data_IF_732300698095
#
_entry.id   IF_732300698095
#
_cell.length_a   1.000
_cell.length_b   1.000
_cell.length_c   1.000
_cell.angle_alpha   90.00
_cell.angle_beta   90.00
_cell.angle_gamma   90.00
#
_symmetry.space_group_name_H-M   'P 1'
#
loop_
_entity.id
_entity.type
_entity.pdbx_description
1 polymer ?
#
# COMPACT_ATOMS: atom_id res chain seq x y z
N UNK A 1 18.64 -16.14 -26.02
CA UNK A 1 16.92 -16.29 -25.50
C UNK A 1 17.52 -14.53 -24.52
N UNK A 2 18.79 -14.58 -24.15
CA UNK A 2 19.11 -13.56 -23.30
C UNK A 2 18.88 -12.19 -23.61
N UNK A 3 19.85 -12.46 -25.01
CA UNK A 3 20.11 -11.15 -25.72
C UNK A 3 18.35 -10.51 -26.29
N UNK A 4 17.31 -11.68 -27.00
CA UNK A 4 16.43 -11.31 -27.35
C UNK A 4 15.42 -10.87 -26.13
N UNK A 5 15.38 -10.93 -24.95
CA UNK A 5 14.71 -10.56 -23.97
C UNK A 5 15.27 -9.09 -23.59
N UNK A 6 16.68 -9.15 -23.70
CA UNK A 6 16.94 -7.63 -23.21
C UNK A 6 16.29 -7.07 -24.30
N UNK A 7 16.38 -6.89 -25.83
CA UNK A 7 15.82 -6.07 -26.95
C UNK A 7 14.43 -5.62 -26.61
N UNK A 8 13.70 -6.94 -26.10
CA UNK A 8 11.87 -6.49 -25.61
C UNK A 8 12.17 -5.66 -24.95
N UNK A 9 12.74 -5.68 -23.65
CA UNK A 9 13.05 -4.73 -22.46
C UNK A 9 13.32 -3.42 -23.03
N UNK A 10 14.19 -3.31 -24.34
CA UNK A 10 14.76 -2.07 -24.57
C UNK A 10 13.89 -1.11 -25.26
N UNK A 11 13.01 -1.90 -25.75
CA UNK A 11 11.70 -0.95 -26.63
C UNK A 11 10.44 -1.11 -25.50
N UNK A 12 10.90 -0.94 -24.23
CA UNK A 12 9.56 -0.79 -23.34
C UNK A 12 10.43 0.22 -22.86
N UNK A 13 11.34 0.61 -23.08
CA UNK A 13 11.90 1.75 -21.86
C UNK A 13 11.55 2.96 -22.01
N UNK A 14 11.14 4.07 -21.02
CA UNK A 14 10.85 5.14 -20.66
C UNK A 14 11.41 6.25 -21.68
N UNK A 15 13.19 5.76 -22.02
CA UNK A 15 13.70 6.70 -22.69
C UNK A 15 13.57 6.36 -24.21
N UNK A 16 12.89 5.28 -24.62
CA UNK A 16 12.99 4.94 -25.93
C UNK A 16 10.87 4.93 -26.37
N UNK A 17 10.49 5.67 -25.56
CA UNK A 17 9.13 5.93 -25.72
C UNK A 17 8.90 6.33 -26.80
N UNK A 18 9.37 7.61 -27.59
CA UNK A 18 9.02 7.88 -28.67
C UNK A 18 9.61 7.57 -29.53
N UNK A 19 10.95 6.47 -29.58
CA UNK A 19 11.56 5.89 -30.56
C UNK A 19 10.66 4.71 -31.45
N UNK A 20 9.91 4.17 -30.63
CA UNK A 20 9.73 3.38 -31.05
C UNK A 20 7.91 3.34 -31.35
N UNK A 21 7.02 2.46 -32.25
CA UNK A 21 5.95 2.90 -32.64
C UNK A 21 5.06 1.89 -31.71
N UNK A 22 3.71 2.38 -31.09
CA UNK A 22 2.97 1.54 -30.30
C UNK A 22 2.60 -0.28 -31.09
N UNK A 23 2.78 -0.37 -31.88
CA UNK A 23 2.73 -1.47 -32.57
C UNK A 23 3.65 -2.71 -31.92
N UNK A 24 5.18 -1.57 -32.26
CA UNK A 24 6.33 -2.69 -31.57
C UNK A 24 6.07 -2.59 -30.01
N UNK A 25 5.78 -1.62 -29.51
CA UNK A 25 5.91 -1.98 -27.88
C UNK A 25 4.41 -3.45 -27.48
N UNK A 26 3.95 -2.87 -28.33
CA UNK A 26 2.69 -4.29 -28.23
C UNK A 26 3.04 -5.16 -28.26
N UNK A 27 4.13 -5.66 -29.46
CA UNK A 27 4.42 -6.80 -29.76
C UNK A 27 5.33 -7.25 -28.46
N UNK A 28 6.40 -6.14 -27.98
CA UNK A 28 7.27 -6.65 -26.97
C UNK A 28 6.55 -6.69 -25.35
N UNK A 29 5.53 -6.06 -24.69
CA UNK A 29 4.50 -6.48 -24.31
C UNK A 29 3.89 -7.99 -24.17
N UNK A 30 3.37 -8.48 -25.13
CA UNK A 30 3.04 -9.34 -25.40
C UNK A 30 3.59 -10.87 -25.59
N UNK A 31 5.36 -10.77 -26.02
CA UNK A 31 6.49 -11.31 -25.59
C UNK A 31 6.21 -11.73 -24.31
N UNK A 32 6.57 -10.48 -23.84
CA UNK A 32 6.82 -10.36 -21.99
C UNK A 32 5.70 -11.16 -21.39
N UNK A 33 4.53 -10.75 -21.65
CA UNK A 33 3.50 -11.68 -20.98
C UNK A 33 3.77 -12.73 -21.74
N UNK A 34 3.53 -13.87 -22.72
CA UNK A 34 3.82 -15.20 -22.97
C UNK A 34 4.96 -15.79 -21.96
N UNK A 35 5.90 -15.09 -22.14
CA UNK A 35 7.28 -15.44 -21.34
C UNK A 35 7.15 -15.25 -19.58
N UNK A 36 6.49 -14.69 -19.32
CA UNK A 36 6.10 -14.50 -17.74
C UNK A 36 5.28 -15.33 -17.26
N UNK A 37 3.99 -15.97 -18.34
CA UNK A 37 3.08 -16.69 -18.44
C UNK A 37 3.30 -17.77 -18.84
N UNK A 38 4.83 -18.49 -19.17
CA UNK A 38 4.74 -19.55 -19.17
C UNK A 38 5.69 -20.11 -18.64
N UNK A 39 7.12 -19.10 -18.29
CA UNK A 39 8.12 -19.77 -17.50
C UNK A 39 8.58 -19.02 -16.63
N UNK A 40 6.86 -18.42 -15.44
CA UNK A 40 6.92 -18.05 -14.29
C UNK A 40 7.40 -18.45 -13.46
N UNK A 41 7.31 -19.63 -13.29
CA UNK A 41 7.96 -20.71 -12.26
C UNK A 41 9.35 -21.20 -12.18
N UNK A 42 10.22 -21.08 -13.41
CA UNK A 42 11.66 -21.37 -13.63
C UNK A 42 12.61 -19.84 -13.89
N UNK A 43 11.69 -19.06 -14.32
CA UNK A 43 13.04 -17.26 -14.08
C UNK A 43 13.10 -17.22 -12.97
N UNK A 44 12.95 -17.58 -11.90
CA UNK A 44 13.28 -17.27 -10.53
C UNK A 44 14.93 -18.10 -10.25
N UNK A 45 15.26 -19.02 -10.81
CA UNK A 45 15.91 -20.31 -11.06
C UNK A 45 16.96 -19.52 -11.93
N UNK A 46 16.94 -18.88 -12.71
CA UNK A 46 17.62 -17.88 -13.51
C UNK A 46 18.51 -16.21 -13.23
N UNK A 47 19.07 -16.37 -12.14
CA UNK A 47 19.49 -14.90 -11.79
C UNK A 47 19.57 -13.69 -12.95
N UNK A 48 20.30 -14.30 -13.56
CA UNK A 48 20.53 -12.83 -15.10
C UNK A 48 19.40 -12.45 -15.40
N UNK A 49 18.66 -13.82 -15.86
CA UNK A 49 17.05 -13.20 -16.98
C UNK A 49 15.88 -12.82 -15.35
N UNK A 50 16.04 -13.45 -14.02
CA UNK A 50 15.21 -13.05 -13.62
C UNK A 50 15.70 -11.24 -13.01
N UNK A 51 16.62 -10.91 -12.66
CA UNK A 51 16.70 -9.50 -12.61
C UNK A 51 16.43 -8.39 -14.06
N UNK A 52 16.35 -9.08 -15.40
CA UNK A 52 15.45 -8.38 -15.79
C UNK A 52 14.18 -8.00 -16.29
N UNK A 53 13.64 -8.91 -15.27
CA UNK A 53 12.49 -8.47 -14.42
C UNK A 53 12.18 -7.99 -13.86
N UNK A 54 12.50 -8.09 -12.38
CA UNK A 54 12.80 -7.47 -10.78
C UNK A 54 12.94 -6.02 -11.25
N UNK A 55 13.78 -5.34 -12.04
CA UNK A 55 14.38 -4.70 -12.22
C UNK A 55 13.80 -3.64 -13.19
N UNK A 56 14.12 -4.09 -14.71
CA UNK A 56 14.42 -3.36 -15.90
C UNK A 56 12.23 -3.63 -16.43
N UNK A 57 12.00 -4.27 -16.21
CA UNK A 57 10.62 -4.90 -16.54
C UNK A 57 9.49 -4.30 -15.68
N UNK A 58 9.58 -4.50 -13.94
CA UNK A 58 8.97 -3.55 -13.20
C UNK A 58 9.43 -2.08 -13.23
N UNK A 59 9.97 -1.78 -13.29
CA UNK A 59 10.61 -0.46 -13.38
C UNK A 59 9.86 0.52 -14.63
N UNK A 60 9.85 -0.53 -15.74
CA UNK A 60 9.11 0.35 -17.32
C UNK A 60 7.37 -0.30 -17.22
N UNK A 61 6.83 -1.11 -16.44
CA UNK A 61 5.76 -1.26 -16.20
C UNK A 61 5.39 -0.23 -15.02
N UNK A 62 5.85 -0.05 -14.03
CA UNK A 62 5.46 1.62 -13.32
C UNK A 62 5.24 2.40 -13.77
N UNK A 63 6.75 2.87 -14.64
CA UNK A 63 6.52 4.03 -15.37
C UNK A 63 5.41 3.73 -16.60
N UNK A 64 5.20 2.86 -17.20
CA UNK A 64 4.29 2.80 -18.43
C UNK A 64 2.50 3.18 -17.50
N UNK A 65 2.20 2.32 -16.97
CA UNK A 65 1.23 2.45 -15.94
C UNK A 65 0.65 3.82 -15.78
N UNK A 66 1.70 5.07 -15.12
CA UNK A 66 1.82 6.77 -15.08
C UNK A 66 1.53 7.08 -16.28
N UNK A 67 2.29 6.61 -17.83
CA UNK A 67 2.28 7.95 -18.52
C UNK A 67 2.00 7.66 -19.66
N UNK A 68 1.25 6.25 -19.28
CA UNK A 68 0.17 5.74 -20.98
C UNK A 68 -0.97 6.16 -21.01
N UNK A 69 -1.56 6.64 -22.23
CA UNK A 69 -3.13 7.08 -22.52
C UNK A 69 -3.91 6.39 -23.52
N UNK A 70 -2.68 5.25 -23.76
CA UNK A 70 -3.32 4.09 -25.03
C UNK A 70 -4.00 3.25 -24.13
N UNK A 71 -5.13 3.03 -24.37
CA UNK A 71 -5.91 1.89 -23.87
C UNK A 71 -5.65 0.77 -23.65
N UNK A 72 -5.01 0.22 -25.38
CA UNK A 72 -4.71 -1.04 -25.45
C UNK A 72 -3.23 -1.59 -24.75
N UNK A 73 -2.43 -0.55 -24.70
CA UNK A 73 -1.02 -0.79 -23.96
C UNK A 73 -1.43 -0.94 -22.83
N UNK A 74 -2.27 -0.22 -22.05
CA UNK A 74 -2.76 -0.04 -20.62
C UNK A 74 -3.32 -1.55 -19.99
N UNK A 75 -4.21 -2.07 -20.99
CA UNK A 75 -4.86 -3.42 -20.97
C UNK A 75 -3.71 -4.72 -20.93
N UNK A 76 -2.23 -4.47 -21.66
CA UNK A 76 -1.25 -5.09 -22.16
C UNK A 76 -0.65 -5.21 -20.85
N UNK A 77 -0.29 -3.82 -19.92
CA UNK A 77 0.24 -3.64 -19.24
C UNK A 77 0.08 -4.42 -17.65
N UNK A 78 -1.52 -3.81 -17.28
CA UNK A 78 -1.94 -4.95 -16.09
C UNK A 78 -1.98 -6.02 -16.36
N UNK A 79 -2.28 -7.08 -17.35
CA UNK A 79 -1.92 -8.33 -18.16
C UNK A 79 -0.55 -8.79 -17.48
N UNK A 80 0.46 -7.75 -17.92
CA UNK A 80 1.55 -8.37 -17.28
C UNK A 80 1.91 -8.09 -15.56
N UNK A 81 1.19 -7.18 -14.92
CA UNK A 81 1.06 -7.13 -13.81
C UNK A 81 0.34 -8.40 -13.24
N UNK A 82 -0.79 -9.02 -13.74
CA UNK A 82 -1.21 -10.16 -13.39
C UNK A 82 -0.13 -11.30 -13.38
N UNK A 83 0.14 -11.50 -14.24
CA UNK A 83 1.35 -12.68 -14.91
C UNK A 83 2.00 -12.53 -13.78
N UNK A 84 2.47 -11.49 -13.13
CA UNK A 84 4.27 -11.12 -12.57
C UNK A 84 3.35 -11.64 -11.05
N UNK A 85 2.10 -11.19 -10.24
CA UNK A 85 1.52 -11.40 -9.07
C UNK A 85 1.06 -12.89 -8.78
N UNK A 86 0.63 -13.39 -9.80
CA UNK A 86 -0.15 -15.06 -10.13
C UNK A 86 1.32 -15.81 -10.12
N UNK A 87 2.49 -15.53 -10.77
CA UNK A 87 3.46 -16.45 -11.19
C UNK A 87 4.66 -16.59 -10.39
N UNK A 88 5.38 -15.50 -9.85
CA UNK A 88 5.94 -14.69 -9.11
C UNK A 88 5.39 -14.07 -7.46
N UNK A 89 4.66 -13.78 -6.83
CA UNK A 89 4.14 -13.30 -5.98
C UNK A 89 5.73 -13.31 -4.33
N UNK A 90 6.06 -14.27 -4.47
CA UNK A 90 7.22 -14.58 -3.30
C UNK A 90 8.54 -13.60 -3.63
N UNK A 91 8.89 -13.63 -4.73
CA UNK A 91 10.35 -13.54 -5.59
C UNK A 91 10.15 -11.53 -5.88
N UNK A 92 8.75 -11.50 -6.11
CA UNK A 92 9.05 -9.76 -6.37
C UNK A 92 8.17 -8.99 -5.25
N UNK A 93 7.94 -9.19 -4.10
CA UNK A 93 7.39 -8.56 -3.15
C UNK A 93 7.59 -6.63 -3.15
N UNK A 94 8.71 -6.05 -3.14
CA UNK A 94 8.94 -5.14 -3.20
C UNK A 94 8.32 -4.41 -4.04
N UNK A 95 8.61 -5.19 -5.69
CA UNK A 95 8.31 -4.70 -7.00
C UNK A 95 6.72 -4.82 -7.06
N UNK A 96 5.34 -5.44 -6.60
CA UNK A 96 4.32 -6.20 -6.64
C UNK A 96 3.98 -5.01 -5.66
N UNK A 97 4.20 -4.52 -4.50
CA UNK A 97 3.93 -3.39 -3.55
C UNK A 97 4.35 -2.38 -4.13
N UNK A 98 5.09 -1.73 -4.91
CA UNK A 98 5.04 -0.38 -5.57
C UNK A 98 4.10 -0.79 -6.93
N UNK A 99 3.66 -1.04 -7.50
CA UNK A 99 3.08 -1.47 -8.70
C UNK A 99 1.27 -1.47 -7.96
N UNK A 100 1.04 -2.06 -6.81
CA UNK A 100 -0.31 -1.85 -6.14
C UNK A 100 -0.56 -0.27 -5.61
N UNK A 101 0.64 -0.05 -4.64
CA UNK A 101 0.41 1.36 -4.59
C UNK A 101 0.37 2.18 -5.94
N UNK A 102 1.11 1.78 -6.88
CA UNK A 102 0.94 3.12 -8.27
C UNK A 102 -0.76 3.20 -8.51
N UNK A 103 -1.39 1.74 -8.78
CA UNK A 103 -2.18 1.33 -9.17
C UNK A 103 -3.40 1.85 -8.17
N UNK A 104 -3.25 1.80 -7.12
CA UNK A 104 -4.23 2.48 -5.93
C UNK A 104 -4.13 3.77 -6.36
N UNK A 105 -3.24 4.51 -6.92
CA UNK A 105 -2.59 5.96 -6.68
C UNK A 105 -3.40 6.70 -8.16
N UNK A 106 -3.59 5.77 -8.87
CA UNK A 106 -4.05 6.04 -10.48
C UNK A 106 -5.69 6.06 -9.90
N UNK A 107 -6.57 5.68 -9.60
CA UNK A 107 -7.56 5.26 -8.77
C UNK A 107 -7.69 6.98 -8.02
N UNK A 108 -7.29 6.66 -6.89
CA UNK A 108 -7.23 8.02 -5.82
C UNK A 108 -6.21 8.92 -5.51
N UNK A 109 -6.17 9.94 -5.44
CA UNK A 109 -5.50 11.30 -5.52
C UNK A 109 -4.79 11.36 -4.33
N UNK A 110 -5.76 11.83 -3.45
CA UNK A 110 -5.34 11.87 -1.95
C UNK A 110 -6.56 10.85 -1.04
N UNK A 111 -5.54 10.21 -0.51
CA UNK A 111 -6.17 8.88 0.76
C UNK A 111 -6.48 9.70 2.12
N UNK A 112 -6.50 11.01 2.65
CA UNK A 112 -6.39 11.68 3.82
C UNK A 112 -8.34 12.28 3.31
N UNK A 113 -8.73 12.07 2.08
CA UNK A 113 -9.99 12.59 1.91
C UNK A 113 -10.66 11.25 2.05
N UNK A 114 -10.60 10.22 1.77
CA UNK A 114 -10.88 8.66 1.26
C UNK A 114 -11.20 8.63 2.65
N UNK A 115 -10.07 8.26 3.56
CA UNK A 115 -10.28 7.87 5.39
C UNK A 115 -11.57 8.64 6.07
N UNK A 116 -11.69 10.71 5.44
CA UNK A 116 -12.54 10.76 6.09
C UNK A 116 -13.92 10.61 5.43
N UNK A 117 -13.94 10.61 4.16
CA UNK A 117 -15.18 10.32 3.74
C UNK A 117 -15.62 8.77 3.89
N UNK A 118 -15.20 7.37 4.50
CA UNK A 118 -15.01 6.50 4.63
C UNK A 118 -15.76 6.50 6.33
N UNK A 119 -15.27 7.26 7.22
CA UNK A 119 -15.88 7.44 8.27
C UNK A 119 -16.91 8.13 8.22
N UNK A 120 -17.20 9.71 7.49
CA UNK A 120 -18.84 9.55 7.15
C UNK A 120 -19.70 8.51 7.16
N UNK A 121 -19.16 7.58 5.85
CA UNK A 121 -20.35 7.03 5.68
C UNK A 121 -20.42 6.41 6.71
N UNK A 122 -19.47 5.36 7.41
CA UNK A 122 -19.85 4.42 8.69
C UNK A 122 -20.60 5.12 9.18
N UNK A 123 -20.48 6.34 10.02
CA UNK A 123 -21.49 7.48 11.04
C UNK A 123 -22.99 7.60 10.19
N UNK A 124 -22.77 7.46 9.72
CA UNK A 124 -23.98 7.74 8.18
C UNK A 124 -24.83 6.31 7.96
N UNK A 125 -24.18 5.45 7.74
CA UNK A 125 -24.53 3.70 7.74
C UNK A 125 -25.55 3.56 8.93
N UNK A 126 -24.79 3.76 9.58
CA UNK A 126 -24.88 3.14 11.30
C UNK A 126 -26.03 3.72 12.23
N UNK A 127 -26.23 5.24 11.92
CA UNK A 127 -27.17 6.07 12.27
C UNK A 127 -28.45 5.93 11.36
N UNK A 128 -28.52 5.42 10.27
CA UNK A 128 -29.63 4.93 9.46
C UNK A 128 -30.24 3.82 9.96
N UNK A 129 -29.03 2.91 10.18
CA UNK A 129 -29.48 1.19 11.24
C UNK A 129 -30.08 1.92 12.46
N UNK A 130 -29.73 2.58 13.12
CA UNK A 130 -30.28 3.00 14.58
C UNK A 130 -31.72 3.98 14.06
N UNK A 131 -31.98 4.20 13.64
CA UNK A 131 -33.45 5.08 12.84
C UNK A 131 -33.89 3.87 12.20
N UNK A 132 -33.79 3.30 11.92
CA UNK A 132 -34.45 2.25 10.90
C UNK A 132 -35.20 2.55 9.76
N UNK A 133 -34.46 3.87 9.18
CA UNK A 133 -35.12 4.46 7.96
C UNK A 133 -33.80 4.37 7.07
N UNK A 134 -34.18 4.04 5.61
CA UNK A 134 -32.86 4.18 4.62
C UNK A 134 -33.00 5.00 3.89
N UNK A 135 -32.48 6.20 3.53
CA UNK A 135 -32.46 7.22 2.77
C UNK A 135 -31.68 7.29 1.88
N UNK A 136 -32.32 7.68 0.94
CA UNK A 136 -31.07 7.68 -0.40
C UNK A 136 -31.07 9.14 -0.81
N UNK A 137 -29.93 9.71 -0.63
CA UNK A 137 -29.52 10.91 -0.85
C UNK A 137 -29.07 11.34 -2.14
N UNK A 138 -29.52 12.54 -3.16
CA UNK A 138 -29.04 13.00 -4.20
C UNK A 138 -27.64 13.76 -4.04
N UNK A 139 -27.28 13.23 -4.75
CA UNK A 139 -25.51 14.34 -4.61
C UNK A 139 -25.95 15.75 -5.07
N UNK A 140 -25.74 16.78 -4.09
CA UNK A 140 -25.51 17.90 -4.32
C UNK A 140 -24.28 18.67 -5.40
N UNK A 141 -24.58 19.67 -5.48
CA UNK A 141 -23.23 20.28 -6.40
C UNK A 141 -22.06 20.37 -5.67
N UNK A 142 -22.52 21.04 -4.09
CA UNK A 142 -21.06 20.91 -3.33
C UNK A 142 -20.48 19.22 -3.06
N UNK A 143 -21.56 18.21 -2.87
CA UNK A 143 -20.70 17.59 -2.75
C UNK A 143 -19.75 16.33 -3.95
N UNK A 144 -20.21 16.85 -5.16
CA UNK A 144 -19.42 16.49 -6.33
C UNK A 144 -18.15 17.35 -5.86
N UNK A 145 -18.08 18.56 -5.86
CA UNK A 145 -16.86 19.64 -5.83
C UNK A 145 -16.12 19.56 -4.87
N UNK A 146 -16.59 18.40 -3.19
CA UNK A 146 -15.54 17.79 -2.60
C UNK A 146 -15.01 16.82 -3.15
N UNK A 147 -15.98 15.49 -4.00
CA UNK A 147 -15.39 14.26 -4.32
C UNK A 147 -14.20 14.07 -5.30
N UNK A 148 -14.68 15.17 -5.82
CA UNK A 148 -13.65 15.66 -6.89
C UNK A 148 -12.09 16.03 -6.77
N UNK A 149 -11.90 16.52 -5.30
CA UNK A 149 -10.88 16.74 -4.38
C UNK A 149 -9.96 15.26 -3.92
N UNK A 150 -10.71 14.02 -3.71
CA UNK A 150 -10.77 12.87 -3.58
C UNK A 150 -10.07 11.74 -5.03
N UNK A 151 -11.16 12.41 -5.92
CA UNK A 151 -10.69 10.92 -7.17
C UNK A 151 -9.96 12.14 -8.43
N UNK A 152 -9.30 13.46 -7.98
CA UNK A 152 -8.60 13.88 -9.31
C UNK A 152 -7.63 12.91 -9.69
N UNK A 153 -6.99 12.59 -10.07
CA UNK A 153 -5.86 12.10 -10.25
C UNK A 153 -5.55 12.42 -11.89
N UNK A 154 -6.16 13.29 -12.53
CA UNK A 154 -5.92 13.56 -14.22
C UNK A 154 -6.43 12.37 -15.11
N UNK A 155 -6.11 11.24 -14.28
CA UNK A 155 -7.18 9.73 -15.27
C UNK A 155 -8.40 9.83 -15.95
N UNK A 156 -8.74 9.49 -17.14
CA UNK A 156 -9.69 9.00 -17.42
C UNK A 156 -10.65 8.25 -16.59
N UNK A 157 -12.38 7.93 -16.30
CA UNK A 157 -13.27 7.32 -15.61
C UNK A 157 -12.67 6.08 -15.78
N UNK A 158 -12.68 5.73 -17.71
CA UNK A 158 -12.35 4.39 -17.89
C UNK A 158 -11.29 3.60 -17.49
N UNK A 159 -10.00 4.29 -17.28
CA UNK A 159 -9.31 4.11 -16.98
C UNK A 159 -8.58 3.33 -15.97
N UNK A 160 -9.67 3.60 -14.68
CA UNK A 160 -9.34 3.77 -13.54
C UNK A 160 -10.56 2.24 -13.23
N UNK A 161 -12.11 2.38 -13.97
CA UNK A 161 -12.43 0.69 -14.48
C UNK A 161 -11.48 -0.11 -14.38
N UNK A 162 -10.83 0.16 -15.63
CA UNK A 162 -9.99 -0.89 -15.92
C UNK A 162 -8.78 -1.72 -15.54
N UNK A 163 -8.15 -0.77 -14.52
CA UNK A 163 -7.55 -0.44 -13.34
C UNK A 163 -8.67 -1.46 -12.24
N UNK A 164 -9.16 -0.80 -11.44
CA UNK A 164 -9.89 -1.86 -10.98
C UNK A 164 -10.35 -3.31 -11.50
N UNK A 165 -10.89 -3.80 -12.79
CA UNK A 165 -11.07 -4.97 -13.48
C UNK A 165 -10.29 -5.54 -13.25
N UNK A 166 -8.40 -4.76 -13.25
CA UNK A 166 -7.37 -5.92 -13.30
C UNK A 166 -7.41 -6.19 -11.75
N UNK A 167 -7.19 -5.68 -11.16
CA UNK A 167 -7.35 -5.73 -9.59
C UNK A 167 -8.28 -6.96 -8.95
N UNK A 168 -9.23 -7.13 -9.85
CA UNK A 168 -10.41 -7.86 -9.21
C UNK A 168 -10.27 -9.23 -9.65
N UNK A 169 -9.37 -9.33 -11.19
CA UNK A 169 -8.97 -11.05 -11.19
C UNK A 169 -8.29 -11.79 -10.64
N UNK A 170 -7.57 -10.51 -9.22
CA UNK A 170 -6.81 -11.84 -8.05
C UNK A 170 -8.03 -12.07 -7.41
N UNK A 171 -8.59 -11.50 -6.69
CA UNK A 171 -9.44 -11.79 -5.88
C UNK A 171 -10.43 -13.02 -6.26
N UNK A 172 -11.17 -12.48 -7.50
CA UNK A 172 -12.09 -13.28 -8.07
C UNK A 172 -11.12 -15.09 -7.98
N UNK A 173 -9.64 -15.16 -8.73
CA UNK A 173 -9.17 -15.91 -8.54
C UNK A 173 -8.57 -16.76 -7.44
N UNK A 174 -8.89 -16.19 -6.54
CA UNK A 174 -8.67 -16.67 -4.82
C UNK A 174 -8.76 -16.23 -4.14
N UNK A 175 -9.79 -17.04 -3.13
CA UNK A 175 -10.24 -17.05 -1.98
C UNK A 175 -9.25 -16.40 -0.74
N UNK A 176 -8.30 -16.51 -1.05
CA UNK A 176 -6.94 -16.38 -0.24
C UNK A 176 -6.14 -14.99 -0.41
N UNK A 177 -6.76 -14.04 -1.73
CA UNK A 177 -6.15 -13.00 -1.92
C UNK A 177 -5.86 -12.16 -0.80
N UNK A 178 -6.52 -11.54 -0.40
CA UNK A 178 -6.52 -10.64 0.60
C UNK A 178 -5.51 -11.14 1.86
N UNK A 179 -5.85 -12.22 2.61
CA UNK A 179 -5.61 -12.92 3.76
C UNK A 179 -4.00 -13.21 3.48
N UNK A 180 -2.99 -13.38 1.76
CA UNK A 180 -1.61 -13.59 1.38
C UNK A 180 -1.64 -12.06 1.38
N UNK A 181 -2.10 -11.00 1.48
CA UNK A 181 -1.58 -10.24 1.22
C UNK A 181 -1.18 -9.35 2.28
N UNK A 182 -2.44 -9.62 3.05
CA UNK A 182 -2.25 -9.29 4.88
C UNK A 182 -0.99 -9.66 5.28
N UNK A 183 -0.53 -11.37 5.10
CA UNK A 183 0.54 -11.99 5.72
C UNK A 183 1.96 -11.21 4.92
N UNK A 184 2.12 -10.76 3.89
CA UNK A 184 3.50 -10.92 3.12
C UNK A 184 3.55 -8.99 3.24
N UNK A 185 2.62 -8.46 3.41
CA UNK A 185 2.98 -6.70 3.62
C UNK A 185 2.43 -6.20 4.54
N UNK A 186 1.17 -6.02 5.43
CA UNK A 186 0.67 -5.88 6.33
C UNK A 186 1.06 -6.35 7.36
N UNK A 187 1.80 -7.37 7.53
CA UNK A 187 2.24 -8.11 8.50
C UNK A 187 3.79 -8.02 9.12
N UNK A 188 4.51 -7.90 8.06
CA UNK A 188 5.73 -7.13 7.68
C UNK A 188 5.86 -5.21 8.16
N UNK A 189 7.11 -5.86 9.17
CA UNK A 189 7.57 -3.89 9.60
C UNK A 189 8.07 -2.76 8.72
N UNK A 190 8.46 -3.67 7.90
CA UNK A 190 9.66 -2.67 6.71
C UNK A 190 8.79 -2.02 5.46
N UNK A 191 7.34 -2.69 5.19
CA UNK A 191 6.12 -3.00 4.23
C UNK A 191 5.20 -2.34 4.33
N UNK A 192 4.62 -1.20 3.15
CA UNK A 192 3.35 -0.43 3.81
C UNK A 192 2.08 -1.73 4.41
N UNK A 193 1.18 -0.99 4.58
CA UNK A 193 -0.04 -1.80 4.85
C UNK A 193 -1.27 -2.10 3.90
N UNK A 194 0.00 -3.03 2.73
CA UNK A 194 -1.17 -2.85 1.13
C UNK A 194 -2.61 -3.25 1.58
N UNK A 195 -3.19 -4.40 1.92
CA UNK A 195 -4.45 -5.14 2.53
C UNK A 195 -5.45 -3.70 3.07
N UNK A 196 -4.85 -3.60 3.96
CA UNK A 196 -6.10 -2.69 4.59
C UNK A 196 -6.42 -1.21 3.50
N UNK A 197 -4.99 -0.88 3.17
CA UNK A 197 -5.68 0.67 1.77
C UNK A 197 -5.83 -0.10 0.97
N UNK A 198 -5.74 -1.64 -0.20
CA UNK A 198 -6.58 -1.99 -0.69
C UNK A 198 -8.45 -1.86 -0.17
N UNK A 199 -8.27 -2.48 0.97
CA UNK A 199 -9.88 -3.10 1.42
C UNK A 199 -10.39 -1.64 2.12
N UNK A 200 -9.37 -0.60 1.89
CA UNK A 200 -10.34 0.89 2.00
C UNK A 200 -10.77 1.40 0.77
N UNK A 201 -9.71 1.41 -0.23
CA UNK A 201 -10.22 1.81 -1.50
C UNK A 201 -11.58 0.76 -1.65
N UNK A 202 -11.68 -0.04 -1.87
CA UNK A 202 -12.57 -0.97 -2.31
C UNK A 202 -14.00 -0.65 -2.02
N UNK A 203 -13.59 -0.76 -0.64
CA UNK A 203 -14.85 0.12 0.88
C UNK A 203 -15.71 1.50 -0.16
N UNK A 204 -14.32 1.88 -0.62
CA UNK A 204 -14.88 3.54 -0.84
C UNK A 204 -15.64 3.56 -2.49
N UNK A 205 -14.84 2.94 -3.32
CA UNK A 205 -15.62 2.32 -3.96
C UNK A 205 -16.56 1.68 -4.81
N UNK A 206 -17.53 0.80 -3.82
CA UNK A 206 -18.57 0.24 -3.76
C UNK A 206 -19.79 0.90 -3.07
N UNK A 207 -19.14 2.46 -2.59
CA UNK A 207 -20.35 3.65 -2.63
C UNK A 207 -21.15 4.13 -4.41
N UNK A 208 -22.15 4.45 -4.29
CA UNK A 208 -22.99 4.59 -5.74
C UNK A 208 -22.15 5.97 -6.26
N UNK A 209 -21.73 6.87 -5.28
CA UNK A 209 -20.78 8.22 -5.78
C UNK A 209 -19.90 8.03 -6.68
N UNK A 210 -19.10 7.35 -6.29
CA UNK A 210 -17.76 6.77 -6.69
C UNK A 210 -17.88 6.73 -8.38
N UNK A 211 -18.72 6.33 -8.69
CA UNK A 211 -19.44 6.02 -10.22
C UNK A 211 -19.24 7.43 -11.05
N UNK A 212 -19.01 8.61 -10.38
CA UNK A 212 -19.10 10.06 -11.14
C UNK A 212 -17.96 10.15 -11.30
N UNK A 213 -16.71 9.50 -11.04
CA UNK A 213 -15.44 9.66 -11.29
C UNK A 213 -14.69 8.67 -11.62
N UNK A 214 -15.45 7.67 -11.55
CA UNK A 214 -15.11 6.24 -12.26
C UNK A 214 -15.99 5.95 -13.23
N UNK A 215 -16.55 4.35 -13.00
CA UNK A 215 -17.79 4.24 -14.12
C UNK A 215 -18.93 3.59 -13.11
N UNK A 216 -19.84 3.62 -13.89
CA UNK A 216 -21.18 2.76 -13.30
C UNK A 216 -20.99 0.82 -13.14
N UNK A 217 -20.18 0.35 -13.28
CA UNK A 217 -19.26 -0.99 -13.50
C UNK A 217 -18.59 -0.96 -12.13
N UNK A 218 -17.97 0.16 -11.90
CA UNK A 218 -16.85 -0.14 -10.72
C UNK A 218 -17.59 -0.30 -9.29
N UNK A 219 -18.65 0.31 -8.34
CA UNK A 219 -19.26 -0.04 -7.66
C UNK A 219 -19.44 -2.05 -7.68
N UNK A 220 -20.33 -2.30 -8.33
CA UNK A 220 -20.69 -3.51 -8.57
C UNK A 220 -19.25 -4.89 -8.46
N UNK A 221 -18.56 -4.10 -9.14
CA UNK A 221 -16.88 -4.86 -8.77
C UNK A 221 -16.85 -5.03 -7.46
N UNK A 222 -16.24 -3.73 -6.71
CA UNK A 222 -15.79 -3.40 -5.99
C UNK A 222 -16.38 -4.35 -4.25
N UNK A 223 -17.70 -3.85 -4.94
CA UNK A 223 -18.97 -4.89 -3.69
C UNK A 223 -18.80 -6.57 -3.70
N UNK A 224 -18.54 -7.05 -5.05
CA UNK A 224 -18.37 -8.49 -4.91
C UNK A 224 -16.62 -9.10 -4.65
N UNK A 225 -15.55 -7.68 -4.60
CA UNK A 225 -14.45 -7.39 -3.71
C UNK A 225 -14.75 -7.88 -2.25
N UNK A 226 -15.54 -7.28 -1.55
CA UNK A 226 -15.65 -6.78 -0.32
C UNK A 226 -16.78 -8.59 -0.01
N UNK A 227 -17.79 -8.87 -1.26
CA UNK A 227 -18.12 -10.43 -0.39
C UNK A 227 -17.19 -11.36 -0.62
N UNK A 228 -16.26 -11.28 -1.59
CA UNK A 228 -15.52 -12.35 -1.68
C UNK A 228 -14.67 -12.34 -0.31
N UNK A 229 -14.23 -11.33 0.17
CA UNK A 229 -13.55 -10.84 1.55
C UNK A 229 -14.13 -11.65 2.59
N UNK A 230 -15.38 -11.09 2.92
CA UNK A 230 -16.17 -11.77 4.04
C UNK A 230 -16.69 -13.02 3.48
N UNK A 231 -16.70 -14.11 2.36
CA UNK A 231 -17.05 -15.60 2.26
C UNK A 231 -16.30 -15.95 2.34
N UNK A 232 -14.39 -15.44 1.60
CA UNK A 232 -13.30 -16.27 2.04
C UNK A 232 -13.42 -16.57 4.08
N UNK A 233 -13.47 -15.54 4.66
CA UNK A 233 -13.99 -15.89 6.17
C UNK A 233 -14.75 -16.82 6.47
N UNK A 234 -15.78 -16.65 5.87
CA UNK A 234 -16.97 -17.73 6.43
C UNK A 234 -16.51 -18.85 6.21
N UNK A 235 -16.33 -19.48 5.09
CA UNK A 235 -15.34 -20.82 4.47
C UNK A 235 -14.57 -21.17 5.57
N UNK A 236 -13.49 -20.60 5.64
CA UNK A 236 -12.65 -20.61 6.73
C UNK A 236 -13.19 -20.69 8.16
N UNK A 237 -13.63 -20.59 8.85
CA UNK A 237 -15.02 -20.24 9.63
C UNK A 237 -15.30 -21.37 9.93
N UNK A 238 -16.12 -21.93 8.85
CA UNK A 238 -16.79 -22.86 8.77
C UNK A 238 -15.89 -23.92 8.85
N UNK A 239 -15.19 -24.56 8.31
CA UNK A 239 -13.72 -25.13 8.08
C UNK A 239 -13.03 -25.55 9.17
N UNK A 240 -12.96 -24.35 10.03
CA UNK A 240 -12.28 -24.24 11.50
C UNK A 240 -13.66 -25.17 12.33
N UNK A 241 -14.80 -24.57 12.35
CA UNK A 241 -15.80 -25.47 13.15
C UNK A 241 -15.89 -26.77 12.85
N UNK A 242 -15.82 -27.11 11.29
CA UNK A 242 -15.76 -29.04 11.06
C UNK A 242 -14.67 -29.33 11.60
N UNK A 243 -13.77 -28.74 11.59
CA UNK A 243 -12.60 -29.48 12.37
C UNK A 243 -11.93 -29.07 13.75
N UNK A 244 -13.05 -29.04 14.78
CA UNK A 244 -13.65 -28.72 15.84
C UNK A 244 -12.30 -27.57 16.57
N UNK A 245 -12.35 -26.80 15.63
CA UNK A 245 -11.31 -25.57 16.18
C UNK A 245 -12.11 -24.45 16.76
N UNK A 246 -12.04 -24.40 18.11
CA UNK A 246 -12.84 -23.48 18.94
C UNK A 246 -11.70 -21.56 19.00
N UNK A 247 -12.64 -21.14 17.99
CA UNK A 247 -11.82 -19.62 17.62
C UNK A 247 -11.72 -18.66 18.90
N UNK A 248 -12.69 -18.84 19.89
CA UNK A 248 -12.40 -18.16 21.37
C UNK A 248 -11.14 -18.22 22.27
N UNK A 249 -10.88 -19.83 21.97
CA UNK A 249 -9.60 -19.99 22.88
C UNK A 249 -7.85 -20.40 21.81
N UNK A 250 -8.03 -19.67 20.48
CA UNK A 250 -6.92 -19.73 19.87
C UNK A 250 -6.47 -18.54 20.58
N UNK A 251 -4.74 -18.98 20.76
CA UNK A 251 -3.61 -17.67 21.22
C UNK A 251 -3.62 -16.90 19.28
N UNK A 252 -3.28 -15.76 20.10
CA UNK A 252 -2.97 -14.83 18.79
C UNK A 252 -1.78 -15.19 17.78
N UNK A 253 -1.82 -15.52 16.64
CA UNK A 253 -0.80 -16.34 15.70
C UNK A 253 0.73 -14.77 15.48
N UNK A 254 1.79 -15.67 15.65
CA UNK A 254 2.77 -14.81 15.69
C UNK A 254 2.49 -13.38 14.39
N UNK A 255 2.59 -13.52 13.34
CA UNK A 255 1.85 -12.47 12.12
C UNK A 255 1.34 -11.83 12.90
N UNK A 256 0.12 -11.69 13.24
CA UNK A 256 -0.70 -10.95 14.64
C UNK A 256 -0.09 -9.69 15.34
N UNK A 257 1.01 -10.36 16.02
CA UNK A 257 1.28 -9.50 17.11
C UNK A 257 2.45 -8.86 16.76
N UNK A 258 2.87 -9.06 15.82
CA UNK A 258 3.87 -8.64 14.82
C UNK A 258 3.33 -7.67 14.12
N UNK A 259 1.93 -7.69 13.64
CA UNK A 259 1.02 -6.29 13.00
C UNK A 259 0.85 -5.90 13.77
N UNK A 260 0.21 -5.98 14.96
CA UNK A 260 -0.05 -4.89 16.28
C UNK A 260 0.74 -4.37 16.52
N UNK A 261 2.47 -4.45 16.63
CA UNK A 261 3.65 -3.97 17.24
C UNK A 261 3.78 -3.18 16.51
N UNK A 262 3.70 -3.72 14.37
CA UNK A 262 3.85 -2.33 13.83
C UNK A 262 2.79 -1.35 13.56
N UNK A 263 1.87 -1.33 14.02
CA UNK A 263 0.26 -0.45 13.61
C UNK A 263 1.04 0.41 15.11
N UNK A 264 1.28 -0.15 16.39
CA UNK A 264 1.54 0.55 17.60
C UNK A 264 2.88 1.75 17.22
N UNK A 265 3.71 1.11 16.06
CA UNK A 265 4.72 1.90 16.05
C UNK A 265 4.09 3.32 14.94
N UNK A 266 3.77 2.88 13.91
CA UNK A 266 3.13 3.75 13.05
C UNK A 266 2.46 4.96 13.96
N UNK A 267 1.42 4.48 14.83
CA UNK A 267 0.42 5.86 15.40
C UNK A 267 2.11 6.36 16.35
N UNK A 268 2.78 5.94 17.23
CA UNK A 268 3.92 6.40 17.66
C UNK A 268 4.70 7.30 16.53
N UNK A 269 5.36 6.84 15.61
CA UNK A 269 5.56 7.94 14.23
C UNK A 269 4.61 9.48 13.79
N UNK A 270 3.07 8.63 13.76
CA UNK A 270 2.33 10.25 13.67
C UNK A 270 2.59 10.81 14.74
N UNK A 271 2.73 10.41 16.10
CA UNK A 271 2.12 11.44 17.35
C UNK A 271 3.83 11.53 17.37
N UNK A 272 4.70 11.56 17.12
CA UNK A 272 6.47 12.19 16.68
C UNK A 272 6.27 12.82 15.53
N UNK A 273 6.06 12.93 14.64
CA UNK A 273 5.59 13.79 13.64
C UNK A 273 4.93 15.10 13.98
N UNK A 274 4.16 14.96 14.67
CA UNK A 274 2.78 16.48 15.37
C UNK A 274 3.88 16.97 16.57
N UNK A 275 4.57 15.82 17.37
CA UNK A 275 5.24 16.44 18.45
C UNK A 275 6.29 15.25 18.61
N UNK A 276 7.86 15.54 18.81
CA UNK A 276 8.32 14.69 19.20
C UNK A 276 8.63 14.06 20.22
N UNK A 277 7.86 14.69 21.52
CA UNK A 277 8.30 14.70 22.87
C UNK A 277 7.41 14.19 23.53
N UNK A 278 5.86 14.49 22.87
CA UNK A 278 5.05 13.18 23.08
C UNK A 278 4.92 11.66 22.54
N UNK A 279 5.94 11.96 20.98
CA UNK A 279 5.99 10.71 20.20
C UNK A 279 7.31 9.56 21.90
N UNK A 280 8.42 10.36 21.85
CA UNK A 280 8.84 9.90 22.54
C UNK A 280 8.31 9.03 24.28
N UNK A 281 7.10 9.45 24.51
CA UNK A 281 6.85 8.92 25.87
C UNK A 281 5.68 8.14 25.06
N UNK A 282 4.74 7.72 23.99
CA UNK A 282 4.21 6.78 23.95
C UNK A 282 5.22 5.91 22.75
N UNK A 283 6.31 5.86 22.77
CA UNK A 283 7.47 4.93 22.28
C UNK A 283 7.71 3.95 23.28
N UNK A 284 8.25 5.00 24.41
CA UNK A 284 8.36 4.44 26.11
C UNK A 284 6.95 3.49 26.52
N UNK A 285 5.80 4.29 26.57
CA UNK A 285 5.04 3.33 26.80
C UNK A 285 5.02 2.29 26.28
N UNK A 286 4.71 2.24 24.69
CA UNK A 286 4.60 1.08 24.40
C UNK A 286 5.93 -0.01 23.88
N UNK A 287 6.81 0.42 24.79
CA UNK A 287 8.02 -0.88 24.90
C UNK A 287 8.93 -0.39 23.46
N UNK A 288 8.94 0.32 22.53
CA UNK A 288 9.85 0.35 22.01
C UNK A 288 11.40 0.87 22.39
N UNK A 289 11.27 1.66 23.40
CA UNK A 289 12.34 2.02 23.87
C UNK A 289 12.75 1.89 25.40
N UNK A 290 13.75 1.19 26.11
CA UNK A 290 13.89 1.11 27.38
C UNK A 290 14.23 1.84 28.51
N UNK A 291 14.64 2.77 28.33
CA UNK A 291 15.05 4.30 29.19
C UNK A 291 14.50 5.63 28.36
N UNK A 292 13.82 6.49 28.73
CA UNK A 292 13.07 7.76 28.15
C UNK A 292 14.81 8.78 28.15
N UNK A 293 15.62 8.42 29.06
CA UNK A 293 16.77 9.92 28.95
C UNK A 293 17.92 8.80 28.40
N UNK A 294 17.87 7.96 27.76
CA UNK A 294 19.35 7.30 27.12
C UNK A 294 19.06 7.82 25.90
N UNK A 295 19.71 9.43 25.55
CA UNK A 295 20.04 9.52 24.20
C UNK A 295 20.39 8.67 22.92
N UNK A 296 21.35 7.95 23.46
CA UNK A 296 21.97 6.86 22.45
C UNK A 296 20.90 5.90 22.14
N UNK A 297 20.30 5.34 22.81
CA UNK A 297 19.47 4.15 22.46
C UNK A 297 18.42 4.47 21.57
N UNK A 298 17.55 6.36 22.04
CA UNK A 298 16.77 6.92 21.60
C UNK A 298 17.40 7.32 19.81
N UNK A 299 18.44 7.94 19.86
CA UNK A 299 19.53 8.28 18.62
C UNK A 299 19.54 7.09 17.23
N UNK A 300 19.89 5.56 18.00
CA UNK A 300 20.32 4.73 17.21
C UNK A 300 18.75 4.07 17.08
N UNK A 301 17.37 4.18 17.23
CA UNK A 301 16.46 3.75 17.39
C UNK A 301 15.97 4.62 16.01
N UNK A 302 15.48 5.97 16.11
CA UNK A 302 15.61 7.04 15.46
C UNK A 302 16.32 6.62 14.03
N UNK A 303 17.72 6.47 14.09
CA UNK A 303 18.60 5.58 12.80
C UNK A 303 18.30 4.94 12.27
N UNK A 304 18.22 3.82 12.61
CA UNK A 304 17.36 2.69 12.08
C UNK A 304 16.26 2.44 12.14
N UNK A 305 15.11 3.46 12.30
CA UNK A 305 13.64 3.08 11.37
C UNK A 305 13.46 4.93 11.11
N UNK A 306 14.14 5.25 10.52
CA UNK A 306 14.12 6.64 9.99
C UNK A 306 13.78 6.75 8.66
N UNK A 307 13.30 5.34 7.90
CA UNK A 307 12.37 5.49 6.71
C UNK A 307 10.96 5.65 7.15
N UNK A 308 10.72 5.95 8.52
CA UNK A 308 9.27 5.95 8.59
C UNK A 308 9.09 7.54 9.18
N UNK A 309 10.30 8.30 9.53
CA UNK A 309 10.42 8.97 10.41
C UNK A 309 10.31 10.17 9.24
N UNK A 310 9.85 11.17 9.92
CA UNK A 310 9.84 12.58 9.07
C UNK A 310 11.45 13.35 8.92
N UNK A 311 12.18 13.05 8.36
CA UNK A 311 13.69 13.78 8.04
C UNK A 311 13.33 15.28 7.87
N UNK A 312 12.89 16.07 8.24
CA UNK A 312 12.35 17.38 8.41
C UNK A 312 12.61 17.71 9.75
N UNK A 313 11.17 16.96 10.23
CA UNK A 313 11.14 17.43 11.56
C UNK A 313 12.24 16.73 12.62
N UNK A 314 12.82 15.54 12.04
CA UNK A 314 14.85 14.99 12.85
C UNK A 314 15.08 16.17 12.91
N UNK A 315 15.38 16.71 11.52
CA UNK A 315 16.60 17.64 11.42
C UNK A 315 16.39 19.27 12.43
N UNK A 316 14.51 19.21 11.84
CA UNK A 316 14.59 20.42 13.54
C UNK A 316 14.48 20.41 14.92
N UNK A 317 14.77 19.08 14.97
CA UNK A 317 14.67 18.45 16.68
C UNK A 317 16.44 18.45 17.11
N UNK A 318 17.15 17.49 15.74
CA UNK A 318 18.60 17.65 16.53
C UNK A 318 19.09 19.62 16.31
N UNK A 319 18.90 20.12 15.30
CA UNK A 319 18.94 21.79 15.30
C UNK A 319 18.84 22.48 16.10
N UNK A 320 17.77 22.15 17.17
CA UNK A 320 17.36 22.42 18.31
C UNK A 320 18.69 22.86 19.65
N UNK A 321 19.11 23.75 20.08
CA UNK A 321 20.68 23.86 20.45
C UNK A 321 20.20 23.57 22.07
N UNK A 322 19.26 23.25 22.45
CA UNK A 322 18.68 22.94 23.96
C UNK A 322 19.30 21.50 24.13
N UNK A 323 19.84 20.64 23.36
CA UNK A 323 20.36 19.52 24.26
C UNK A 323 22.11 19.70 24.71
N UNK A 324 22.75 20.53 23.83
CA UNK A 324 23.97 20.51 24.54
C UNK A 324 24.09 21.60 25.87
N UNK A 325 23.21 22.22 25.86
CA UNK A 325 23.00 24.14 27.26
C UNK A 325 23.32 22.89 28.61
N UNK A 326 22.41 21.87 28.62
CA UNK A 326 22.48 21.52 30.10
C UNK A 326 24.00 20.33 30.35
N UNK A 327 24.77 20.46 29.25
CA UNK A 327 25.72 19.34 29.73
C UNK A 327 26.98 20.45 30.21
N UNK A 328 26.89 21.76 29.38
CA UNK A 328 28.23 22.50 29.72
C UNK A 328 27.49 23.02 31.44
N UNK A 329 26.69 23.17 31.88
CA UNK A 329 26.34 23.95 33.35
C UNK A 329 26.67 23.48 34.23
N UNK A 330 26.79 21.78 33.84
CA UNK A 330 26.95 20.87 35.20
C UNK A 330 28.19 20.94 35.23
N UNK A 331 29.64 21.07 34.32
CA UNK A 331 30.40 21.08 35.24
C UNK A 331 31.63 22.07 35.43
N UNK A 332 30.84 23.11 35.57
CA UNK A 332 31.56 24.28 35.89
C UNK A 332 31.40 24.36 37.42
N UNK A 333 30.53 23.88 38.66
CA UNK A 333 30.03 24.18 39.82
C UNK A 333 30.98 23.05 40.67
N UNK A 334 31.48 22.47 40.62
CA UNK A 334 32.84 21.82 41.83
C UNK A 334 33.87 21.63 41.50
N UNK A 335 34.85 21.78 42.75
CA UNK A 335 36.39 22.25 42.56
C UNK A 335 36.59 23.51 42.40
N UNK A 336 36.56 24.67 43.72
CA UNK A 336 37.48 24.15 45.14
C UNK A 336 37.09 25.29 45.74
N UNK A 337 37.10 24.38 47.69
CA UNK A 337 37.32 25.22 48.40
C UNK A 337 38.86 24.46 49.54
N UNK A 338 39.01 26.39 49.61
CA UNK A 338 40.13 26.35 51.11
C UNK A 338 41.65 25.70 50.42
N UNK A 339 42.36 26.43 50.65
CA UNK A 339 43.93 26.75 51.08
C UNK A 339 44.23 28.08 50.77
#
# INVERSE_FOLDING_TARGET
MKEYLIHTVEVLSPKNAFRYSESLRALSLNILNTIVEVSGGVLPEHPALFQLISDNVCHHLVYMLQHTDSPFLLNLILKLFLHLSINMPHQLKIQLELIFNTLMQIVISKWDELEKDLEKTDQHIFGMTKRGKYETEVLTEKDIEELSKEFHTGKMPGVKEVVIEALSALWVRSPYFFINLFKCYDCDFDRTDLTVSLIKLICRLSSSDASVYTTQNVPPICMEGLLALVDGMHDRIKTAAKNDVHINTLEPHPLILQQKKKSDFIECVKQWNKKPAKGLELLYEKGFIKDKNDLEEYAKFLFEKSGRIDKKKLGELLAKPDHDSKKQKGKKKQNTPIG
#
